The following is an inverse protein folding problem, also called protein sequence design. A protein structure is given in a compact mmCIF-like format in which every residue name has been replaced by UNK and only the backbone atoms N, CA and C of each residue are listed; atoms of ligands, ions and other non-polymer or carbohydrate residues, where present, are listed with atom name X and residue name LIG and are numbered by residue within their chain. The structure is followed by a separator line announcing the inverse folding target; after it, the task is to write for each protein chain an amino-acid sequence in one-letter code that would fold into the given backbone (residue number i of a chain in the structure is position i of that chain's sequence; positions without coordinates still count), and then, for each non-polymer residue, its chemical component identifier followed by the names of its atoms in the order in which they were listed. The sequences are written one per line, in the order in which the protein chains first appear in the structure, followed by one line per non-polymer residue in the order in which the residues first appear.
data_IF_624676177369
#
_entry.id   IF_624676177369
#
_cell.length_a   1.000
_cell.length_b   1.000
_cell.length_c   1.000
_cell.angle_alpha   90.00
_cell.angle_beta   90.00
_cell.angle_gamma   90.00
#
_symmetry.space_group_name_H-M   'P 1'
#
loop_
_entity.id
_entity.type
_entity.pdbx_description
1 polymer ?
#
# COMPACT_ATOMS: atom_id res chain seq x y z
N UNK A 1 -16.09 4.77 -14.70
CA UNK A 1 -16.22 5.39 -15.74
C UNK A 1 -15.42 5.71 -17.02
N UNK A 2 -14.29 5.61 -17.29
CA UNK A 2 -13.52 5.52 -18.17
C UNK A 2 -13.47 4.51 -19.56
N UNK A 3 -13.85 3.27 -18.72
CA UNK A 3 -13.88 2.36 -19.53
C UNK A 3 -15.41 1.98 -19.94
N UNK A 4 -16.10 2.66 -19.68
CA UNK A 4 -17.79 2.72 -20.50
C UNK A 4 -17.70 3.70 -21.77
N UNK A 5 -17.24 4.82 -21.77
CA UNK A 5 -16.99 5.64 -22.47
C UNK A 5 -15.83 5.05 -23.51
N UNK A 6 -14.87 4.21 -23.43
CA UNK A 6 -14.38 4.10 -24.72
C UNK A 6 -14.68 2.94 -25.19
N UNK A 7 -15.52 1.95 -24.56
CA UNK A 7 -16.57 0.96 -25.15
C UNK A 7 -17.63 2.23 -26.24
N UNK A 8 -18.35 2.68 -25.54
CA UNK A 8 -19.21 3.61 -26.12
C UNK A 8 -19.00 4.12 -27.67
N UNK A 9 -18.02 4.66 -27.42
CA UNK A 9 -16.83 5.29 -28.69
C UNK A 9 -16.32 4.09 -29.49
N UNK A 10 -15.70 3.23 -29.03
CA UNK A 10 -15.49 2.21 -30.26
C UNK A 10 -17.16 1.67 -30.42
N UNK A 11 -18.41 1.58 -29.84
CA UNK A 11 -19.37 1.19 -30.51
C UNK A 11 -19.77 1.98 -31.95
N UNK A 12 -19.48 3.33 -31.59
CA UNK A 12 -20.29 4.51 -32.44
C UNK A 12 -19.32 4.35 -33.72
N UNK A 13 -18.12 3.79 -33.32
CA UNK A 13 -16.99 4.12 -34.74
C UNK A 13 -17.35 2.69 -35.37
N UNK A 14 -17.30 1.66 -35.14
CA UNK A 14 -17.62 0.26 -35.36
C UNK A 14 -18.59 0.67 -36.57
N UNK A 15 -20.19 1.09 -36.14
CA UNK A 15 -21.48 1.39 -36.90
C UNK A 15 -20.99 2.51 -37.84
N UNK A 16 -19.80 2.63 -38.11
CA UNK A 16 -19.77 3.52 -39.46
C UNK A 16 -19.33 2.82 -40.43
N UNK A 17 -19.91 3.86 -41.64
CA UNK A 17 -19.24 2.86 -42.92
C UNK A 17 -18.59 3.84 -43.98
N UNK A 18 -18.75 3.53 -45.16
CA UNK A 18 -18.16 4.53 -46.18
C UNK A 18 -19.56 5.48 -46.49
N UNK A 19 -20.55 5.04 -46.60
CA UNK A 19 -21.78 6.15 -46.45
C UNK A 19 -22.68 6.82 -45.12
N UNK A 20 -22.20 5.97 -44.54
CA UNK A 20 -22.07 6.79 -42.64
C UNK A 20 -21.31 7.43 -41.74
N UNK A 21 -21.21 8.81 -41.74
CA UNK A 21 -20.25 8.94 -41.53
C UNK A 21 -20.25 9.13 -39.89
N UNK A 22 -18.80 9.20 -39.13
CA UNK A 22 -18.57 8.94 -37.67
C UNK A 22 -19.26 10.59 -36.96
N UNK A 23 -20.65 10.24 -36.75
CA UNK A 23 -20.90 11.21 -35.15
C UNK A 23 -21.17 10.64 -33.93
N UNK A 24 -19.97 11.36 -32.68
CA UNK A 24 -19.93 10.83 -31.73
C UNK A 24 -21.37 11.46 -31.04
N UNK A 25 -22.20 10.65 -30.82
CA UNK A 25 -23.89 11.14 -29.86
C UNK A 25 -23.42 11.41 -28.72
N UNK A 26 -23.11 12.07 -28.02
CA UNK A 26 -23.56 12.26 -26.39
C UNK A 26 -24.41 11.37 -26.03
N UNK A 27 -23.73 10.33 -24.61
CA UNK A 27 -24.37 9.14 -23.97
C UNK A 27 -25.86 10.10 -23.39
N UNK A 28 -26.65 8.77 -23.40
CA UNK A 28 -28.29 9.26 -22.63
C UNK A 28 -28.28 9.72 -21.10
N UNK A 29 -29.05 10.30 -20.41
CA UNK A 29 -28.65 10.21 -19.12
C UNK A 29 -29.17 9.18 -18.75
N UNK A 30 -29.95 7.75 -19.35
CA UNK A 30 -30.18 6.59 -18.63
C UNK A 30 -28.71 5.95 -18.76
N UNK A 31 -27.62 6.21 -20.03
CA UNK A 31 -27.23 5.33 -20.17
C UNK A 31 -25.32 6.00 -18.92
N UNK A 32 -25.65 7.58 -18.39
CA UNK A 32 -24.72 7.78 -17.70
C UNK A 32 -25.28 7.57 -16.20
N UNK A 33 -26.50 7.29 -15.87
CA UNK A 33 -27.15 6.79 -14.98
C UNK A 33 -26.55 5.29 -14.39
N UNK A 34 -26.65 4.70 -15.61
CA UNK A 34 -26.07 3.09 -15.46
C UNK A 34 -24.34 2.79 -15.35
N UNK A 35 -24.00 3.64 -15.64
CA UNK A 35 -22.21 3.93 -15.75
C UNK A 35 -22.05 4.50 -14.61
N UNK A 36 -22.34 5.47 -14.16
CA UNK A 36 -22.56 6.03 -12.46
C UNK A 36 -22.54 4.82 -11.52
N UNK A 37 -24.09 4.03 -11.51
CA UNK A 37 -24.30 3.17 -10.85
C UNK A 37 -23.38 1.81 -10.70
N UNK A 38 -22.66 1.80 -11.94
CA UNK A 38 -21.74 0.06 -12.34
C UNK A 38 -20.52 0.50 -11.44
N UNK A 39 -20.38 1.86 -11.47
CA UNK A 39 -19.13 2.89 -11.17
C UNK A 39 -18.90 2.46 -9.66
N UNK A 40 -20.37 2.86 -9.16
CA UNK A 40 -20.55 3.20 -7.50
C UNK A 40 -20.64 1.78 -7.17
N UNK A 41 -21.10 0.10 -7.41
CA UNK A 41 -20.99 -0.68 -7.23
C UNK A 41 -19.43 -1.52 -6.95
N UNK A 42 -18.89 -0.45 -8.41
CA UNK A 42 -17.57 -1.07 -8.06
C UNK A 42 -16.52 -0.39 -7.35
N UNK A 43 -17.17 0.50 -6.78
CA UNK A 43 -16.47 1.47 -5.33
C UNK A 43 -17.08 1.45 -4.19
N UNK A 44 -17.82 0.27 -3.84
CA UNK A 44 -18.02 -0.43 -3.12
C UNK A 44 -17.59 -0.79 -2.67
N UNK A 45 -16.04 -0.41 -1.40
CA UNK A 45 -15.37 -1.32 -0.57
C UNK A 45 -16.28 -2.67 -0.62
N UNK A 46 -15.27 -3.62 -0.56
CA UNK A 46 -15.86 -4.99 -0.31
C UNK A 46 -16.27 -5.00 1.24
N UNK A 47 -17.45 -5.28 1.57
CA UNK A 47 -17.69 -5.09 3.19
C UNK A 47 -15.97 -5.96 4.22
N UNK A 48 -16.07 -6.67 3.74
CA UNK A 48 -14.33 -7.02 4.20
C UNK A 48 -13.73 -6.06 4.20
N UNK A 49 -13.48 -4.46 3.80
CA UNK A 49 -12.75 -3.53 4.82
C UNK A 49 -13.28 -2.68 5.70
N UNK A 50 -14.74 -2.61 6.12
CA UNK A 50 -15.42 -2.22 6.89
C UNK A 50 -14.56 -2.72 8.45
N UNK A 51 -13.84 -1.88 9.01
CA UNK A 51 -13.49 -1.94 10.06
C UNK A 51 -11.99 -3.22 10.41
N UNK A 52 -11.85 -3.76 9.37
CA UNK A 52 -11.01 -4.76 9.14
C UNK A 52 -9.74 -3.59 9.71
N UNK A 53 -8.68 -4.70 10.53
CA UNK A 53 -7.08 -5.02 10.69
C UNK A 53 -6.21 -5.39 9.80
N UNK A 54 -5.71 -4.91 9.15
CA UNK A 54 -4.62 -5.46 8.04
C UNK A 54 -3.40 -5.22 8.46
N UNK A 55 -2.57 -6.20 8.49
CA UNK A 55 -1.29 -6.49 8.84
C UNK A 55 -0.57 -6.17 7.63
N UNK A 56 0.15 -5.22 7.59
CA UNK A 56 0.89 -4.83 6.40
C UNK A 56 2.19 -4.67 6.83
N UNK A 57 3.44 -4.77 5.65
CA UNK A 57 4.62 -4.53 5.88
C UNK A 57 5.65 -4.12 4.74
N UNK A 58 6.96 -3.34 4.59
CA UNK A 58 7.08 -3.42 3.81
C UNK A 58 8.34 -4.52 3.37
N UNK A 59 8.78 -4.48 4.48
CA UNK A 59 10.08 -5.56 4.77
C UNK A 59 10.59 -5.29 6.19
N UNK A 60 10.65 -6.97 6.41
CA UNK A 60 10.63 -7.50 8.36
C UNK A 60 12.59 -6.85 8.36
N UNK A 61 13.13 -6.15 9.11
CA UNK A 61 14.58 -6.61 9.07
C UNK A 61 14.78 -5.76 10.92
N UNK A 62 15.49 -6.40 11.31
CA UNK A 62 16.12 -5.59 13.18
C UNK A 62 16.67 -4.49 12.23
N UNK A 63 16.64 -3.86 13.83
CA UNK A 63 17.96 -2.96 13.62
C UNK A 63 19.49 -3.38 13.12
N UNK A 64 19.99 -4.50 13.53
CA UNK A 64 20.75 -4.92 13.50
C UNK A 64 21.17 -5.54 12.14
N UNK A 65 20.02 -5.66 11.39
CA UNK A 65 20.30 -6.71 10.02
C UNK A 65 20.53 -5.36 9.36
N UNK A 66 19.53 -3.80 9.68
CA UNK A 66 19.22 -2.65 8.80
C UNK A 66 21.06 -2.05 9.10
N UNK A 67 21.72 -2.08 10.43
CA UNK A 67 22.79 -1.71 10.48
C UNK A 67 23.77 -2.36 9.14
N UNK A 68 23.55 -3.43 9.23
CA UNK A 68 24.68 -4.57 8.31
C UNK A 68 24.25 -4.29 6.83
N UNK A 69 23.13 -3.93 6.37
CA UNK A 69 22.57 -3.05 4.67
C UNK A 69 23.41 -1.68 4.99
N UNK A 70 23.35 -1.14 6.03
CA UNK A 70 24.00 0.47 6.01
C UNK A 70 25.53 0.46 5.84
N UNK A 71 26.16 -0.65 6.75
CA UNK A 71 27.80 -0.46 6.80
C UNK A 71 28.01 -0.66 5.16
N UNK A 72 27.55 -2.25 4.95
CA UNK A 72 27.62 -2.47 3.27
C UNK A 72 27.56 -1.14 2.43
N UNK A 73 26.52 -0.51 2.34
CA UNK A 73 26.18 0.38 1.28
C UNK A 73 26.98 1.63 1.40
N UNK A 74 27.17 2.01 2.78
CA UNK A 74 28.01 3.01 3.25
C UNK A 74 29.64 2.98 2.88
N UNK A 75 30.14 1.90 2.76
CA UNK A 75 31.28 1.22 3.03
C UNK A 75 31.56 2.01 4.71
N UNK A 76 31.24 2.19 5.65
CA UNK A 76 31.64 2.93 6.75
C UNK A 76 31.21 1.88 8.05
N UNK A 77 32.13 2.00 9.19
CA UNK A 77 31.46 1.21 10.66
C UNK A 77 30.50 2.05 10.97
N UNK A 78 29.43 1.63 11.62
CA UNK A 78 28.50 2.12 12.57
C UNK A 78 28.41 1.71 14.06
N UNK A 79 28.80 2.31 14.53
CA UNK A 79 29.09 2.20 16.25
C UNK A 79 27.39 2.05 16.90
N UNK A 80 27.56 0.98 17.37
CA UNK A 80 26.16 0.31 18.41
C UNK A 80 26.64 1.16 19.96
N UNK A 81 25.67 1.57 20.58
CA UNK A 81 25.07 1.98 21.16
C UNK A 81 24.07 1.20 22.22
N UNK A 82 24.60 -0.12 23.16
CA UNK A 82 23.31 -0.74 23.49
C UNK A 82 23.01 0.08 24.94
N UNK A 83 21.65 0.08 25.26
CA UNK A 83 21.21 0.42 25.87
C UNK A 83 19.96 -0.95 27.03
N UNK A 84 20.06 -0.38 28.21
CA UNK A 84 19.02 -1.50 29.06
C UNK A 84 17.45 -1.23 28.76
N UNK A 85 17.07 -1.93 28.55
CA UNK A 85 15.66 -1.96 28.35
C UNK A 85 14.59 -1.25 29.39
N UNK A 86 15.15 -1.73 30.98
CA UNK A 86 14.44 -0.95 32.08
C UNK A 86 15.20 0.50 32.25
N UNK A 87 16.42 1.00 31.78
CA UNK A 87 16.40 1.91 32.06
C UNK A 87 15.71 2.60 31.15
N UNK A 88 15.79 2.29 29.78
CA UNK A 88 15.39 3.10 28.90
C UNK A 88 13.83 3.09 29.08
N UNK A 89 12.91 2.47 29.90
CA UNK A 89 11.69 2.49 29.64
C UNK A 89 11.50 3.44 30.97
N UNK A 90 12.38 3.79 31.98
CA UNK A 90 11.96 5.38 32.56
C UNK A 90 11.94 6.52 32.24
N UNK A 91 12.44 6.38 30.64
CA UNK A 91 12.04 7.68 29.69
C UNK A 91 10.72 7.07 28.88
N UNK A 92 10.19 6.34 28.74
CA UNK A 92 9.38 5.76 27.74
C UNK A 92 8.47 6.93 27.47
N UNK A 93 7.78 7.43 28.83
CA UNK A 93 6.67 9.11 28.18
C UNK A 93 7.17 10.48 27.94
N UNK A 94 8.73 10.10 27.68
CA UNK A 94 9.17 11.80 27.67
C UNK A 94 10.53 11.38 26.80
N UNK A 95 11.20 10.99 26.50
CA UNK A 95 12.16 10.61 24.91
C UNK A 95 11.34 9.97 23.83
N UNK A 96 11.20 10.75 22.68
CA UNK A 96 10.34 9.96 21.40
C UNK A 96 11.45 8.39 21.40
N UNK A 97 12.76 8.72 21.15
CA UNK A 97 13.75 7.13 20.90
C UNK A 97 13.26 6.24 21.81
N UNK A 98 13.64 6.63 23.35
CA UNK A 98 13.26 5.63 24.04
C UNK A 98 11.35 4.89 24.26
N UNK A 99 10.76 5.66 23.98
CA UNK A 99 9.41 5.40 23.40
C UNK A 99 9.55 4.03 21.60
N UNK A 100 10.17 4.51 21.23
CA UNK A 100 10.63 4.24 19.94
C UNK A 100 10.96 2.40 19.95
N UNK A 101 12.18 2.72 20.74
CA UNK A 101 12.87 1.28 21.07
C UNK A 101 12.77 0.73 21.85
N UNK A 102 11.60 1.05 22.64
CA UNK A 102 10.95 0.26 24.06
C UNK A 102 9.73 -0.70 22.91
N UNK A 103 9.36 -0.14 22.60
CA UNK A 103 7.80 -0.57 21.68
C UNK A 103 8.27 -1.76 21.08
N UNK A 104 9.89 -1.85 20.29
CA UNK A 104 10.46 -2.66 18.97
C UNK A 104 10.89 -3.68 19.65
N UNK A 105 11.11 -3.42 20.88
CA UNK A 105 12.01 -4.36 21.90
C UNK A 105 10.87 -5.46 22.48
N UNK A 106 10.07 -4.80 22.99
CA UNK A 106 8.58 -5.61 23.54
C UNK A 106 7.96 -6.00 22.27
N UNK A 107 8.35 -6.30 21.37
CA UNK A 107 7.55 -6.74 19.96
C UNK A 107 6.41 -5.96 19.33
N UNK A 108 6.34 -4.84 19.94
CA UNK A 108 4.59 -4.01 19.80
C UNK A 108 5.05 -3.26 18.50
N UNK A 109 6.29 -3.37 18.09
CA UNK A 109 6.32 -2.73 16.57
C UNK A 109 6.40 -3.59 15.48
N UNK A 110 5.83 -4.87 15.42
CA UNK A 110 6.12 -6.00 14.48
C UNK A 110 4.30 -5.36 13.83
N UNK A 111 4.08 -5.56 12.34
CA UNK A 111 3.03 -5.57 12.19
C UNK A 111 1.67 -6.50 11.79
N UNK A 112 2.36 -7.58 12.98
CA UNK A 112 1.37 -9.22 13.16
C UNK A 112 2.43 -10.25 12.96
N UNK A 113 2.13 -11.52 12.53
CA UNK A 113 2.78 -12.49 11.73
C UNK A 113 3.52 -12.33 10.50
N UNK A 114 4.05 -13.05 9.39
CA UNK A 114 4.71 -13.05 8.70
C UNK A 114 3.61 -13.66 7.65
N UNK A 115 2.78 -14.38 8.31
CA UNK A 115 1.90 -15.11 7.23
C UNK A 115 0.90 -14.10 7.39
N UNK A 116 0.14 -13.72 8.72
CA UNK A 116 -1.05 -12.95 8.51
C UNK A 116 -0.60 -11.59 7.14
N UNK A 117 0.84 -11.13 7.26
CA UNK A 117 1.35 -10.03 6.58
C UNK A 117 1.05 -10.41 4.88
N UNK A 118 1.65 -11.56 4.68
CA UNK A 118 1.41 -12.17 3.65
C UNK A 118 -0.42 -12.42 2.87
N UNK A 119 -1.46 -13.03 3.72
CA UNK A 119 -2.39 -13.07 3.41
C UNK A 119 -2.98 -11.85 3.11
N UNK A 120 -2.82 -10.52 3.99
CA UNK A 120 -3.34 -8.92 3.84
C UNK A 120 -2.75 -9.05 2.40
N UNK A 121 -1.39 -9.17 1.86
CA UNK A 121 -0.97 -8.65 0.81
C UNK A 121 -1.71 -9.35 -0.38
N UNK A 122 -1.82 -10.74 -0.51
CA UNK A 122 -2.00 -11.48 -1.10
C UNK A 122 -3.63 -11.28 -1.66
N UNK A 123 -4.44 -11.02 -0.43
CA UNK A 123 -6.37 -10.64 -0.60
C UNK A 123 -6.24 -9.36 -1.06
N UNK A 124 -5.75 -8.26 -0.34
CA UNK A 124 -5.97 -7.04 -0.43
C UNK A 124 -5.17 -6.41 -1.25
N UNK A 125 -3.73 -6.88 -1.47
CA UNK A 125 -2.45 -6.13 -2.44
C UNK A 125 -1.52 -6.96 -3.09
N UNK A 126 -2.28 -7.81 -4.24
CA UNK A 126 -1.70 -8.35 -4.85
C UNK A 126 -0.38 -7.70 -5.60
N UNK A 127 -0.85 -6.74 -5.96
CA UNK A 127 0.20 -5.53 -7.06
C UNK A 127 1.07 -5.02 -5.94
N UNK A 128 1.60 -5.38 -4.44
CA UNK A 128 2.41 -5.02 -3.32
C UNK A 128 3.39 -5.21 -3.82
N UNK A 129 4.24 -4.48 -3.83
CA UNK A 129 6.06 -4.26 -4.47
C UNK A 129 6.70 -2.85 -3.48
N UNK A 130 6.15 -3.32 -2.31
CA UNK A 130 7.05 -2.15 -1.69
C UNK A 130 8.88 -2.17 -2.25
N UNK A 131 9.33 -0.47 -1.71
CA UNK A 131 10.93 -0.39 -1.81
C UNK A 131 11.73 -1.01 -0.72
N UNK A 132 12.60 -1.67 -0.87
CA UNK A 132 13.73 -2.27 0.02
C UNK A 132 13.88 -1.22 1.02
N UNK A 133 14.48 -1.68 2.00
CA UNK A 133 14.83 -1.12 3.19
C UNK A 133 16.72 -0.44 2.46
N UNK A 134 16.99 -1.21 1.63
CA UNK A 134 18.33 -0.45 1.26
C UNK A 134 17.98 -0.03 -0.21
N UNK A 135 17.20 0.69 -0.10
CA UNK A 135 17.18 1.80 -1.46
C UNK A 135 17.05 2.93 -0.61
N UNK A 136 16.63 3.23 0.70
CA UNK A 136 16.58 4.28 1.11
C UNK A 136 17.41 4.94 1.87
N UNK A 137 18.69 3.92 1.92
CA UNK A 137 20.39 4.17 2.34
C UNK A 137 21.02 5.02 1.26
N UNK A 138 20.64 6.33 1.74
CA UNK A 138 21.87 7.27 0.43
C UNK A 138 23.29 7.19 1.08
#
# INVERSE_FOLDING_TARGET
MRKNWVNYILHELRNCTATIPFKLKAPTRQQIIAWTKTAWNSLTASSALEGAKLAFEAERLSPLQIRDLAEKKLNKKIELRYVDLEENKKNFNTDFVAFLTTIFEEGRGVAGTEQEVADTAAKFFPDWNPAKYESFIA
#
